data_IF_212130734112
#
_entry.id   IF_212130734112
#
_cell.length_a   1.000
_cell.length_b   1.000
_cell.length_c   1.000
_cell.angle_alpha   90.00
_cell.angle_beta   90.00
_cell.angle_gamma   90.00
#
_symmetry.space_group_name_H-M   'P 1'
#
loop_
_entity.id
_entity.type
_entity.pdbx_description
1 polymer ?
#
# COMPACT_ATOMS: atom_id res chain seq x y z
N UNK A 1 17.39 9.74 24.91
CA UNK A 1 17.58 8.08 24.66
C UNK A 1 16.35 7.81 24.32
N UNK A 2 16.43 7.03 22.90
CA UNK A 2 15.90 6.71 21.75
C UNK A 2 14.48 6.17 22.01
N UNK A 3 13.35 6.67 21.82
CA UNK A 3 11.70 6.80 21.63
C UNK A 3 11.50 6.51 20.08
N UNK A 4 12.40 5.00 19.58
CA UNK A 4 11.77 4.24 18.37
C UNK A 4 10.99 3.51 18.46
N UNK A 5 9.87 3.93 17.90
CA UNK A 5 9.05 3.16 17.56
C UNK A 5 9.33 1.68 17.24
N UNK A 6 8.84 0.83 17.39
CA UNK A 6 9.78 -0.88 16.87
C UNK A 6 9.36 -0.72 15.45
N UNK A 7 10.37 -1.64 14.69
CA UNK A 7 10.54 -1.72 13.50
C UNK A 7 8.85 -2.66 12.91
N UNK A 8 7.82 -1.69 12.80
CA UNK A 8 6.87 -2.31 12.07
C UNK A 8 7.20 -2.43 10.94
N UNK A 9 6.76 -4.10 10.43
CA UNK A 9 7.24 -4.46 9.15
C UNK A 9 6.16 -3.34 8.01
N UNK A 10 7.22 -2.50 7.00
CA UNK A 10 6.89 -1.14 6.54
C UNK A 10 5.50 -1.30 5.20
N UNK A 11 4.58 -1.80 5.55
CA UNK A 11 3.54 -1.21 4.64
C UNK A 11 3.15 -0.26 4.81
N UNK A 12 3.70 0.30 3.22
CA UNK A 12 3.27 2.10 2.81
C UNK A 12 1.57 1.93 1.94
N UNK A 13 1.00 2.80 3.06
CA UNK A 13 -0.20 2.93 2.22
C UNK A 13 -0.36 4.63 1.83
N UNK A 14 -0.47 4.91 0.69
CA UNK A 14 -1.13 6.00 0.18
C UNK A 14 -2.40 6.23 -0.85
N UNK A 15 -2.88 7.42 -0.28
CA UNK A 15 -4.07 7.99 -1.00
C UNK A 15 -4.06 8.66 -1.97
N UNK A 16 -4.55 8.17 -3.34
CA UNK A 16 -4.59 8.97 -4.82
C UNK A 16 -6.24 9.82 -4.48
N UNK A 17 -6.72 10.65 -5.27
CA UNK A 17 -7.68 10.95 -5.62
C UNK A 17 -8.14 10.51 -6.85
N UNK A 18 -7.45 9.43 -7.46
CA UNK A 18 -7.90 8.77 -8.77
C UNK A 18 -7.46 7.50 -8.89
N UNK A 19 -8.76 6.92 -9.99
CA UNK A 19 -7.85 5.30 -10.01
C UNK A 19 -6.60 5.45 -10.95
N UNK A 20 -6.26 6.38 -11.77
CA UNK A 20 -5.58 6.09 -12.75
C UNK A 20 -4.05 6.50 -12.41
N UNK A 21 -3.98 7.29 -11.32
CA UNK A 21 -2.83 7.58 -10.21
C UNK A 21 -2.92 6.69 -9.71
N UNK A 22 -3.46 6.06 -9.13
CA UNK A 22 -3.26 5.13 -7.94
C UNK A 22 -2.84 3.31 -8.33
N UNK A 23 -2.89 3.61 -9.97
CA UNK A 23 -2.81 1.99 -10.97
C UNK A 23 -1.38 2.56 -11.03
N UNK A 24 -1.44 3.85 -11.75
CA UNK A 24 0.34 4.29 -12.13
C UNK A 24 1.19 4.31 -11.33
N UNK A 25 1.01 4.60 -9.59
CA UNK A 25 1.86 4.31 -8.94
C UNK A 25 1.88 2.81 -8.50
N UNK A 26 1.03 2.01 -8.76
CA UNK A 26 1.15 0.69 -8.43
C UNK A 26 1.71 0.21 -9.24
N UNK A 27 1.78 0.19 -10.80
CA UNK A 27 2.64 -0.36 -11.70
C UNK A 27 4.23 -0.05 -11.56
N UNK A 28 4.09 1.37 -11.11
CA UNK A 28 5.63 1.80 -11.10
C UNK A 28 6.35 1.55 -10.03
N UNK A 29 5.85 0.96 -8.94
CA UNK A 29 6.60 0.29 -8.11
C UNK A 29 6.58 -1.36 -8.07
N UNK A 30 5.29 -2.14 -8.87
CA UNK A 30 5.95 -3.13 -9.29
C UNK A 30 6.72 -3.65 -10.52
N UNK A 31 7.20 -1.92 -11.29
CA UNK A 31 8.43 -2.43 -12.40
C UNK A 31 9.63 -2.16 -11.64
N UNK A 32 9.66 -1.18 -10.75
CA UNK A 32 10.92 -1.13 -9.67
C UNK A 32 11.02 -1.76 -8.65
N UNK A 33 10.73 -2.39 -8.25
CA UNK A 33 10.94 -3.09 -7.20
C UNK A 33 10.53 -4.96 -7.54
N UNK A 34 11.62 -5.76 -7.26
CA UNK A 34 11.35 -6.77 -7.05
C UNK A 34 9.85 -7.78 -6.92
N UNK A 35 9.88 -9.05 -7.03
CA UNK A 35 8.72 -9.60 -6.33
C UNK A 35 9.52 -10.30 -5.35
N UNK A 36 10.97 -10.11 -5.33
CA UNK A 36 11.90 -10.29 -3.55
C UNK A 36 11.48 -9.58 -2.78
N UNK A 37 11.22 -8.11 -2.90
CA UNK A 37 11.72 -6.65 -2.10
C UNK A 37 10.18 -6.30 -2.36
N UNK A 38 9.12 -6.59 -3.22
CA UNK A 38 7.64 -6.17 -2.72
C UNK A 38 7.18 -7.24 -2.82
N UNK A 39 6.77 -7.78 -1.43
CA UNK A 39 5.68 -9.08 -1.12
C UNK A 39 4.34 -9.36 -1.30
N UNK A 40 3.74 -7.85 -1.68
CA UNK A 40 2.83 -7.75 -1.87
C UNK A 40 2.05 -5.94 -2.33
N UNK A 41 1.13 -5.90 -3.47
CA UNK A 41 0.41 -4.59 -3.95
C UNK A 41 -1.38 -4.33 -3.87
N UNK A 42 -1.80 -3.58 -3.41
CA UNK A 42 -3.01 -4.12 -3.03
C UNK A 42 -3.41 -2.53 -3.54
N UNK A 43 -4.74 -1.97 -4.31
CA UNK A 43 -5.15 -1.09 -4.87
C UNK A 43 -6.71 -0.90 -3.93
N UNK A 44 -7.36 -0.39 -3.28
CA UNK A 44 -8.17 -0.17 -2.51
C UNK A 44 -9.36 1.03 -3.03
N UNK A 45 -10.60 0.79 -3.09
CA UNK A 45 -11.34 2.07 -3.99
C UNK A 45 -11.72 2.34 -2.00
N UNK A 46 -11.96 3.74 -1.68
CA UNK A 46 -12.61 4.08 -0.62
C UNK A 46 -13.49 4.60 -1.27
N UNK A 47 -14.95 4.26 -0.31
CA UNK A 47 -15.99 4.30 -0.75
C UNK A 47 -16.94 5.62 0.11
N UNK A 48 -16.19 5.75 0.89
CA UNK A 48 -16.54 7.26 1.54
C UNK A 48 -16.23 8.32 0.41
N UNK A 49 -15.05 8.69 0.18
CA UNK A 49 -14.94 9.89 -0.19
C UNK A 49 -14.45 9.39 -1.88
N UNK A 50 -14.63 8.23 -2.06
CA UNK A 50 -13.99 7.79 -3.72
C UNK A 50 -12.92 7.94 -4.52
N UNK A 51 -11.81 7.96 -3.26
CA UNK A 51 -10.36 8.01 -3.32
C UNK A 51 -9.99 6.63 -3.64
N UNK A 52 -8.89 6.34 -3.91
CA UNK A 52 -8.42 5.05 -4.25
C UNK A 52 -6.92 5.09 -3.07
N UNK A 53 -6.43 4.04 -2.18
CA UNK A 53 -5.60 3.48 -1.61
C UNK A 53 -4.98 2.74 -2.29
N UNK A 54 -3.21 3.01 -2.32
CA UNK A 54 -2.46 2.04 -2.56
C UNK A 54 -1.31 1.84 -1.51
N UNK A 55 -1.80 0.47 -0.92
CA UNK A 55 -0.90 -0.50 -0.40
C UNK A 55 0.11 -1.40 -0.34
N UNK A 56 1.38 -1.26 -0.36
CA UNK A 56 2.19 -1.40 -0.58
C UNK A 56 2.81 -1.87 0.51
N UNK A 57 3.10 -3.65 0.36
CA UNK A 57 3.98 -4.44 1.49
C UNK A 57 5.18 -5.22 1.30
N UNK A 58 6.19 -4.41 1.84
CA UNK A 58 7.58 -5.19 1.70
C UNK A 58 7.97 -6.15 2.20
N UNK A 59 9.20 -7.09 2.20
CA UNK A 59 9.48 -7.46 2.71
C UNK A 59 10.31 -7.47 3.99
N UNK A 60 10.58 -7.94 4.91
CA UNK A 60 11.18 -7.75 5.77
C UNK A 60 12.65 -7.08 5.98
N UNK A 61 13.36 -7.82 4.87
CA UNK A 61 14.80 -7.98 4.56
C UNK A 61 14.91 -6.71 3.70
N UNK A 62 13.59 -5.92 3.07
CA UNK A 62 13.99 -5.03 2.36
C UNK A 62 14.49 -3.94 3.10
N UNK A 63 15.96 -3.09 2.03
CA UNK A 63 16.84 -1.91 2.69
C UNK A 63 16.18 -0.54 2.99
N UNK A 64 16.50 0.30 4.38
CA UNK A 64 15.27 1.51 4.51
C UNK A 64 15.92 2.44 3.21
N UNK A 65 16.38 2.10 2.36
CA UNK A 65 17.00 3.02 0.85
C UNK A 65 15.84 2.61 -0.19
N UNK A 66 15.35 1.64 0.34
CA UNK A 66 14.17 1.25 -0.87
C UNK A 66 12.99 1.53 -0.48
N UNK A 67 12.73 1.60 0.59
CA UNK A 67 11.45 2.05 1.29
C UNK A 67 11.28 3.53 1.04
N UNK A 68 12.96 4.06 0.97
CA UNK A 68 12.55 5.58 1.17
C UNK A 68 12.06 6.46 -0.56
N UNK A 69 12.76 5.10 -1.79
CA UNK A 69 11.97 5.34 -3.03
C UNK A 69 11.22 5.28 -2.91
N UNK A 70 10.42 3.91 -2.47
CA UNK A 70 8.66 4.42 -2.62
C UNK A 70 8.08 4.79 -2.07
N UNK A 71 8.95 5.61 -0.85
CA UNK A 71 8.07 6.65 -0.49
C UNK A 71 8.06 7.63 -1.25
N UNK A 72 8.93 8.58 -1.55
CA UNK A 72 9.01 9.28 -2.39
C UNK A 72 7.98 8.95 -3.56
N UNK A 73 8.57 8.26 -4.53
CA UNK A 73 7.40 7.61 -5.53
C UNK A 73 6.09 7.95 -5.47
N UNK A 74 5.53 7.56 -4.36
CA UNK A 74 3.90 7.57 -3.99
C UNK A 74 3.88 8.55 -3.54
N UNK A 75 4.85 9.75 -2.91
CA UNK A 75 4.69 10.68 -2.77
C UNK A 75 4.55 11.75 -3.52
N UNK A 76 4.61 11.77 -4.97
CA UNK A 76 4.59 12.51 -6.20
C UNK A 76 3.45 12.70 -6.44
N UNK A 77 2.55 11.48 -5.96
CA UNK A 77 1.22 11.83 -6.36
C UNK A 77 0.31 11.39 -5.46
N UNK A 78 0.25 10.96 -4.01
CA UNK A 78 -0.42 10.40 -3.15
C UNK A 78 -0.04 11.33 -1.77
N UNK A 79 -0.77 11.20 -0.89
CA UNK A 79 -0.66 11.86 0.37
C UNK A 79 -0.55 10.14 1.07
N UNK A 80 0.39 10.25 1.61
CA UNK A 80 0.93 9.51 2.82
C UNK A 80 -0.27 8.86 4.47
N UNK A 81 -0.71 7.71 4.03
CA UNK A 81 -1.76 7.27 4.84
C UNK A 81 -0.70 6.56 6.27
N UNK A 82 -1.25 7.13 7.67
CA UNK A 82 -0.54 6.19 8.04
C UNK A 82 -1.19 4.96 8.39
N UNK A 83 0.19 3.81 9.03
CA UNK A 83 -0.62 2.17 9.09
C UNK A 83 -1.15 1.70 9.80
N UNK A 84 -1.93 2.92 11.32
CA UNK A 84 -2.73 2.70 11.97
C UNK A 84 -4.22 2.89 11.03
N UNK A 85 -4.28 3.89 10.75
CA UNK A 85 -5.31 3.93 9.45
C UNK A 85 -5.79 2.59 8.56
N UNK A 86 -4.86 2.53 7.99
CA UNK A 86 -4.91 1.12 7.36
C UNK A 86 -5.16 -0.29 7.61
N UNK A 87 -5.29 -0.08 9.10
CA UNK A 87 -5.62 -0.82 10.25
C UNK A 87 -7.15 -0.97 10.25
N UNK A 88 -7.50 0.56 10.50
CA UNK A 88 -8.95 1.33 10.68
C UNK A 88 -9.72 0.27 9.17
N UNK A 89 -9.20 0.83 8.09
CA UNK A 89 -9.57 0.48 6.83
C UNK A 89 -9.88 -1.18 6.61
N UNK A 90 -9.08 -1.93 7.11
CA UNK A 90 -9.37 -2.90 7.16
C UNK A 90 -10.36 -4.02 8.31
N UNK A 91 -10.46 -2.99 9.56
CA UNK A 91 -11.76 -2.92 10.72
C UNK A 91 -13.02 -2.72 9.65
N UNK A 92 -13.66 -1.76 8.87
CA UNK A 92 -14.08 -0.98 8.22
C UNK A 92 -14.94 -2.09 7.15
N UNK A 93 -13.77 -3.49 6.77
CA UNK A 93 -14.46 -3.85 5.95
C UNK A 93 -14.64 -5.59 6.33
N UNK A 94 -14.58 -5.76 7.67
CA UNK A 94 -15.32 -6.78 8.54
C UNK A 94 -16.68 -7.29 8.44
N UNK A 95 -17.51 -6.27 7.90
CA UNK A 95 -18.78 -6.26 8.14
C UNK A 95 -19.48 -6.97 6.76
N UNK A 96 -18.96 -7.38 5.74
CA UNK A 96 -19.19 -8.33 4.86
C UNK A 96 -18.29 -8.89 3.77
N UNK A 97 -18.84 -10.56 4.20
CA UNK A 97 -18.59 -11.36 3.62
C UNK A 97 -18.69 -11.81 2.39
N UNK A 98 -17.41 -11.33 1.22
CA UNK A 98 -17.43 -11.33 -0.49
C UNK A 98 -16.63 -11.00 -0.77
N UNK A 99 -15.33 -11.70 -1.45
CA UNK A 99 -14.32 -11.14 -1.59
C UNK A 99 -14.61 -10.37 -3.11
N UNK A 100 -14.45 -9.73 -3.42
CA UNK A 100 -14.71 -9.53 -4.61
C UNK A 100 -13.64 -10.15 -6.00
N UNK A 101 -14.13 -10.28 -7.00
CA UNK A 101 -13.44 -11.36 -8.19
C UNK A 101 -12.30 -10.85 -9.06
N UNK A 102 -11.25 -9.29 -8.74
CA UNK A 102 -10.23 -9.22 -8.71
C UNK A 102 -9.10 -9.42 -7.76
N UNK A 103 -9.44 -10.02 -6.58
CA UNK A 103 -8.61 -11.04 -5.66
C UNK A 103 -7.76 -12.52 -5.69
N UNK A 104 -8.26 -12.85 -7.24
CA UNK A 104 -8.01 -13.85 -7.78
C UNK A 104 -7.09 -13.94 -8.55
N UNK A 105 -5.88 -12.95 -9.11
CA UNK A 105 -5.31 -13.14 -10.37
C UNK A 105 -3.71 -12.83 -9.83
N UNK A 106 -3.41 -12.97 -8.35
CA UNK A 106 -2.31 -13.29 -8.05
C UNK A 106 -1.47 -14.51 -7.07
N UNK A 107 -2.15 -15.44 -7.25
CA UNK A 107 -2.06 -16.70 -6.98
C UNK A 107 -1.24 -17.99 -7.79
N UNK A 108 -1.20 -17.76 -8.93
CA UNK A 108 -0.95 -18.82 -10.17
C UNK A 108 0.70 -18.95 -10.39
#
# INVERSE_FOLDING_TARGET
>A
MEGGPAPIHPSLGYEFAREEEARAAASDLDRRFTESELAGLRIYRVRWNGNYLVEAAFSKGTPEARLEDARALLGESGTPVHPDDLTDYKRAREERTGLPNWLRRLFE
#
